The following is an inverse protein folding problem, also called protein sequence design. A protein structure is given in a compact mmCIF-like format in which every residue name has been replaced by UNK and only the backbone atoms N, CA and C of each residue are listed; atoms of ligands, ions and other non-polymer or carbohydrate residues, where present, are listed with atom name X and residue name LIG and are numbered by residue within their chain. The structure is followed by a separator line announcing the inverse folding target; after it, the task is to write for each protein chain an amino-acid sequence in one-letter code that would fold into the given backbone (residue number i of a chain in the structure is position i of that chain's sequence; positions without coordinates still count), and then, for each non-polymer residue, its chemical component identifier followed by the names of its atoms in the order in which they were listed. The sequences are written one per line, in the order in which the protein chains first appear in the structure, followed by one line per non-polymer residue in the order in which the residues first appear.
data_IF_327916172052
#
_entry.id   IF_327916172052
#
_cell.length_a   1.000
_cell.length_b   1.000
_cell.length_c   1.000
_cell.angle_alpha   90.00
_cell.angle_beta   90.00
_cell.angle_gamma   90.00
#
_symmetry.space_group_name_H-M   'P 1'
#
loop_
_entity.id
_entity.type
_entity.pdbx_description
1 polymer ?
#
# COMPACT_ATOMS: atom_id res chain seq x y z
N UNK A 1 4.67 25.36 4.63
CA UNK A 1 3.03 25.15 5.39
C UNK A 1 2.92 23.01 4.86
N UNK A 2 2.74 23.01 6.24
CA UNK A 2 2.53 21.63 6.14
C UNK A 2 1.02 21.11 6.26
N UNK A 3 0.85 20.51 5.39
CA UNK A 3 -0.59 20.14 5.00
C UNK A 3 -0.80 19.10 6.11
N UNK A 4 -1.98 19.35 6.85
CA UNK A 4 -2.33 18.86 7.80
C UNK A 4 -3.73 18.03 7.96
N UNK A 5 -4.59 18.56 6.66
CA UNK A 5 -5.92 17.79 5.90
C UNK A 5 -5.37 17.41 4.77
N UNK A 6 -5.55 15.89 5.18
CA UNK A 6 -5.14 15.12 3.92
C UNK A 6 -6.42 14.33 2.93
N UNK A 7 -7.62 15.15 3.09
CA UNK A 7 -8.91 14.99 2.22
C UNK A 7 -8.45 15.51 0.76
N UNK A 8 -8.97 14.78 -0.24
CA UNK A 8 -9.03 14.86 -1.66
C UNK A 8 -9.64 16.66 -1.79
N UNK A 9 -10.33 17.31 -1.29
CA UNK A 9 -10.13 18.52 -1.56
C UNK A 9 -9.47 19.20 -1.75
N UNK A 10 -8.49 19.43 -0.13
CA UNK A 10 -7.31 19.91 0.56
C UNK A 10 -6.40 19.74 -0.29
N UNK A 11 -5.96 18.17 -0.81
CA UNK A 11 -4.96 17.69 -1.83
C UNK A 11 -4.72 18.15 -3.02
N UNK A 12 -6.10 18.30 -3.56
CA UNK A 12 -6.55 18.88 -5.12
C UNK A 12 -6.01 20.37 -5.16
N UNK A 13 -6.37 21.00 -4.22
CA UNK A 13 -6.04 22.93 -3.85
C UNK A 13 -5.04 22.92 -3.85
N UNK A 14 -4.11 22.24 -3.13
CA UNK A 14 -2.25 21.86 -3.43
C UNK A 14 -1.91 21.93 -4.62
N UNK A 15 -2.42 21.03 -5.26
CA UNK A 15 -2.12 20.30 -6.67
C UNK A 15 -2.44 21.38 -7.49
N UNK A 16 -3.37 21.99 -7.36
CA UNK A 16 -3.48 23.09 -8.32
C UNK A 16 -2.57 24.42 -8.19
N UNK A 17 -2.53 24.80 -6.74
CA UNK A 17 -1.52 25.73 -6.67
C UNK A 17 -0.28 25.56 -7.23
N UNK A 18 0.39 24.29 -7.06
CA UNK A 18 1.58 24.40 -7.14
C UNK A 18 2.08 23.75 -8.67
N UNK A 19 0.88 23.17 -9.11
CA UNK A 19 1.60 22.15 -10.79
C UNK A 19 2.17 22.63 -11.90
N UNK A 20 2.42 24.09 -11.86
CA UNK A 20 3.01 24.85 -12.86
C UNK A 20 3.85 24.40 -12.70
N UNK A 21 4.78 24.50 -11.69
CA UNK A 21 6.22 23.62 -11.37
C UNK A 21 6.62 22.22 -11.30
N UNK A 22 5.87 21.57 -11.44
CA UNK A 22 5.95 20.01 -11.62
C UNK A 22 5.84 19.84 -12.65
N UNK A 23 7.15 18.81 -13.40
CA UNK A 23 7.19 17.96 -14.33
C UNK A 23 5.73 17.38 -14.89
N UNK A 24 5.70 17.57 -15.95
CA UNK A 24 4.69 16.78 -16.51
C UNK A 24 3.60 15.50 -16.25
N UNK A 25 4.93 14.60 -16.35
CA UNK A 25 4.30 13.59 -15.73
C UNK A 25 4.23 13.28 -14.16
N UNK A 26 4.82 14.04 -13.36
CA UNK A 26 4.02 14.13 -11.78
C UNK A 26 3.22 14.72 -11.48
N UNK A 27 2.85 15.55 -12.11
CA UNK A 27 1.46 16.30 -12.56
C UNK A 27 0.09 15.59 -12.92
N UNK A 28 0.57 14.23 -13.75
CA UNK A 28 -0.30 14.06 -14.43
C UNK A 28 -0.57 12.22 -13.53
N UNK A 29 0.30 11.64 -13.29
CA UNK A 29 0.25 11.06 -11.72
C UNK A 29 -0.44 11.36 -10.92
N UNK A 30 0.02 12.48 -9.99
CA UNK A 30 -0.63 13.13 -9.14
C UNK A 30 -1.91 13.50 -9.26
N UNK A 31 -2.29 13.88 -10.23
CA UNK A 31 -3.97 14.44 -10.67
C UNK A 31 -4.67 12.55 -11.18
N UNK A 32 -4.12 11.79 -11.19
CA UNK A 32 -4.95 10.65 -11.32
C UNK A 32 -4.93 9.95 -9.76
N UNK A 33 -4.27 9.92 -9.33
CA UNK A 33 -4.05 9.48 -7.71
C UNK A 33 -5.36 10.24 -7.07
N UNK A 34 -5.25 11.42 -7.25
CA UNK A 34 -6.14 12.51 -6.72
C UNK A 34 -7.88 12.29 -6.71
N UNK A 35 -7.62 11.77 -8.24
CA UNK A 35 -8.87 11.41 -9.03
C UNK A 35 -9.82 10.30 -8.16
N UNK A 36 -9.23 9.21 -8.19
CA UNK A 36 -8.69 8.07 -7.15
C UNK A 36 -9.33 8.09 -5.52
N UNK A 37 -8.18 8.93 -5.33
CA UNK A 37 -8.79 9.60 -3.52
C UNK A 37 -10.09 10.22 -3.53
N UNK A 38 -10.62 10.65 -4.63
CA UNK A 38 -12.02 11.01 -4.47
C UNK A 38 -13.18 10.51 -4.31
N UNK A 39 -12.66 8.98 -5.04
CA UNK A 39 -13.29 8.04 -5.16
C UNK A 39 -13.42 7.25 -3.90
N UNK A 40 -12.38 7.08 -2.95
CA UNK A 40 -12.17 6.27 -2.35
C UNK A 40 -13.13 7.45 -1.14
N UNK A 41 -12.65 8.46 -0.85
CA UNK A 41 -13.78 9.19 0.17
C UNK A 41 -15.33 9.06 -0.16
N UNK A 42 -15.53 8.84 -1.22
CA UNK A 42 -17.15 8.37 -1.84
C UNK A 42 -17.27 7.12 -1.54
N UNK A 43 -16.53 6.19 -1.40
CA UNK A 43 -17.21 4.80 -1.44
C UNK A 43 -17.04 5.00 0.20
N UNK A 44 -16.33 5.44 1.18
CA UNK A 44 -16.23 5.40 2.44
C UNK A 44 -17.50 6.68 2.94
N UNK A 45 -18.13 7.36 2.46
CA UNK A 45 -19.29 7.83 2.77
C UNK A 45 -20.68 7.18 2.78
N UNK A 46 -20.22 6.26 1.30
CA UNK A 46 -21.20 5.30 1.02
C UNK A 46 -21.00 3.76 2.26
N UNK A 47 -20.17 3.91 2.76
CA UNK A 47 -20.13 2.60 3.69
C UNK A 47 -19.27 1.62 2.94
N UNK A 48 -18.93 2.10 1.93
CA UNK A 48 -18.39 0.38 0.65
C UNK A 48 -16.77 0.22 1.04
N UNK A 49 -16.50 -0.41 1.89
CA UNK A 49 -15.16 -0.39 2.23
C UNK A 49 -14.64 -1.32 1.27
N UNK A 50 -14.55 -1.94 0.76
CA UNK A 50 -14.19 -3.50 -0.83
C UNK A 50 -13.89 -2.27 -1.63
N UNK A 51 -14.37 -1.11 -1.78
CA UNK A 51 -14.40 -0.59 -3.13
C UNK A 51 -13.48 0.67 -2.51
N UNK A 52 -13.89 1.34 -1.51
CA UNK A 52 -12.81 1.90 -0.54
C UNK A 52 -11.37 1.97 -0.68
N UNK A 53 -11.55 0.70 -0.32
CA UNK A 53 -9.67 -0.34 -0.14
C UNK A 53 -8.89 -0.11 -1.65
N UNK A 54 -10.12 -0.38 -2.66
CA UNK A 54 -9.31 -1.01 -4.10
C UNK A 54 -9.38 0.53 -4.75
N UNK A 55 -10.19 1.81 -4.55
CA UNK A 55 -9.72 3.03 -5.20
C UNK A 55 -8.53 3.38 -4.66
N UNK A 56 -8.28 3.03 -3.36
CA UNK A 56 -7.08 3.56 -2.67
C UNK A 56 -5.71 2.90 -3.28
N UNK A 57 -5.60 1.98 -3.32
CA UNK A 57 -4.77 0.69 -4.21
C UNK A 57 -4.63 1.88 -5.92
N UNK A 58 -5.49 2.03 -6.34
CA UNK A 58 -5.67 2.30 -7.29
C UNK A 58 -5.32 3.76 -7.79
N UNK A 59 -5.15 4.82 -6.36
CA UNK A 59 -4.82 6.11 -6.29
C UNK A 59 -3.50 6.05 -5.57
N UNK A 60 -2.78 4.87 -5.47
CA UNK A 60 -1.79 4.53 -4.67
C UNK A 60 -0.80 4.56 -6.19
N UNK A 61 -0.75 3.18 -6.88
CA UNK A 61 -0.74 2.73 -8.27
C UNK A 61 -0.23 4.26 -9.00
N UNK A 62 -1.77 4.97 -8.88
CA UNK A 62 -1.23 6.26 -10.38
C UNK A 62 -0.15 7.18 -9.64
N UNK A 63 0.00 6.84 -8.34
CA UNK A 63 1.12 8.02 -7.32
C UNK A 63 2.59 7.57 -8.00
N UNK A 64 2.92 6.31 -7.60
CA UNK A 64 3.92 5.14 -7.46
C UNK A 64 4.33 5.25 -9.44
N UNK A 65 3.80 5.17 -9.65
CA UNK A 65 3.36 4.35 -11.51
C UNK A 65 4.26 4.93 -12.10
N UNK A 66 5.70 4.85 -12.60
CA UNK A 66 6.07 5.62 -13.84
C UNK A 66 5.74 5.05 -15.11
N UNK A 67 5.61 6.10 -16.05
CA UNK A 67 5.13 5.41 -17.81
C UNK A 67 4.73 3.79 -18.40
N UNK A 68 3.62 3.26 -18.10
CA UNK A 68 3.30 1.75 -18.52
C UNK A 68 3.87 1.40 -19.36
N UNK A 69 5.43 1.21 -19.63
CA UNK A 69 6.00 0.10 -20.18
C UNK A 69 6.48 -1.31 -19.72
N UNK A 70 6.63 -2.41 -20.58
CA UNK A 70 6.38 -3.58 -20.33
C UNK A 70 7.63 -3.76 -19.71
N UNK A 71 7.26 -3.86 -18.02
CA UNK A 71 8.10 -4.42 -17.02
C UNK A 71 7.54 -5.89 -16.84
N UNK A 72 8.66 -6.43 -16.90
CA UNK A 72 7.98 -7.81 -16.11
C UNK A 72 8.21 -7.36 -14.07
N UNK A 73 7.90 -9.27 -13.74
CA UNK A 73 7.42 -8.80 -12.36
C UNK A 73 8.03 -8.46 -11.67
N UNK A 74 9.27 -8.87 -12.07
CA UNK A 74 11.09 -8.73 -11.08
C UNK A 74 10.87 -6.93 -11.29
N UNK A 75 10.85 -6.25 -12.13
CA UNK A 75 11.33 -4.92 -12.30
C UNK A 75 9.67 -3.90 -11.84
N UNK A 76 8.41 -4.65 -11.64
CA UNK A 76 7.17 -4.49 -10.93
C UNK A 76 7.53 -4.00 -9.36
N UNK A 77 8.61 -5.05 -8.87
CA UNK A 77 8.95 -5.39 -7.38
C UNK A 77 9.86 -4.60 -7.24
N UNK A 78 10.79 -4.26 -8.40
CA UNK A 78 12.15 -3.41 -7.28
C UNK A 78 11.61 -1.82 -7.73
N UNK A 79 10.90 -1.42 -8.68
CA UNK A 79 10.06 -0.20 -8.75
C UNK A 79 9.27 0.12 -7.31
N UNK A 80 8.08 -0.79 -7.13
CA UNK A 80 7.95 -0.64 -5.79
C UNK A 80 8.37 -0.86 -4.50
N UNK A 81 9.77 -0.98 -4.62
CA UNK A 81 10.59 -1.21 -3.03
C UNK A 81 11.39 0.15 -2.97
N UNK A 82 11.66 0.67 -4.49
CA UNK A 82 12.54 2.24 -4.96
C UNK A 82 11.45 3.12 -4.77
N UNK A 83 9.95 3.17 -4.72
CA UNK A 83 9.27 4.13 -4.58
C UNK A 83 9.04 4.10 -2.65
N UNK A 84 8.95 3.16 -2.56
CA UNK A 84 8.79 2.85 -0.70
C UNK A 84 9.60 3.38 0.12
N UNK A 85 11.20 3.18 -0.40
CA UNK A 85 12.59 3.82 0.40
C UNK A 85 12.22 5.62 -0.60
N UNK A 86 11.98 6.34 -1.38
CA UNK A 86 12.04 7.81 -1.83
C UNK A 86 11.07 7.87 -0.75
N UNK A 87 9.98 7.78 -0.45
CA UNK A 87 8.65 8.32 0.07
C UNK A 87 9.46 8.40 1.64
N UNK A 88 10.13 7.46 1.78
CA UNK A 88 10.41 6.93 3.59
C UNK A 88 11.34 8.19 3.33
N UNK A 89 12.52 8.36 2.56
CA UNK A 89 13.66 9.01 2.69
C UNK A 89 12.89 10.95 2.48
N UNK A 90 11.72 11.20 1.83
CA UNK A 90 10.98 12.47 1.98
C UNK A 90 10.41 12.40 3.18
N UNK A 91 10.71 12.34 4.08
CA UNK A 91 9.38 11.88 5.50
C UNK A 91 10.64 12.17 6.53
N UNK A 92 11.05 13.29 6.33
CA UNK A 92 11.94 14.19 7.48
C UNK A 92 10.97 14.02 8.75
N UNK A 93 9.62 13.85 8.93
CA UNK A 93 8.97 14.44 10.02
C UNK A 93 8.85 12.97 10.58
N UNK A 94 8.77 11.55 10.30
CA UNK A 94 9.02 10.47 10.54
C UNK A 94 6.94 9.99 11.23
N UNK A 95 6.25 10.87 9.96
CA UNK A 95 4.97 10.71 9.91
C UNK A 95 4.87 9.23 9.61
N UNK A 96 5.55 8.57 8.50
CA UNK A 96 4.87 7.17 8.36
C UNK A 96 5.03 6.36 9.39
N UNK A 97 6.52 6.30 9.76
CA UNK A 97 6.76 5.88 10.96
C UNK A 97 5.96 5.95 12.34
N UNK A 98 5.21 7.09 12.86
CA UNK A 98 4.53 7.63 13.76
C UNK A 98 2.86 6.86 13.16
N UNK A 99 2.40 6.81 12.10
CA UNK A 99 1.16 5.92 11.52
C UNK A 99 1.43 4.65 11.90
N UNK A 100 2.53 4.14 11.21
CA UNK A 100 2.67 2.48 11.38
C UNK A 100 2.74 2.17 13.01
N UNK A 101 3.47 2.87 13.57
CA UNK A 101 4.27 2.51 15.13
C UNK A 101 3.28 2.56 16.05
N UNK A 102 2.39 3.65 15.88
CA UNK A 102 1.72 4.56 16.94
C UNK A 102 0.35 4.09 16.34
N UNK A 103 -0.34 4.79 15.45
CA UNK A 103 -1.53 5.01 15.06
C UNK A 103 -2.34 3.25 14.53
N UNK A 104 -1.59 2.73 14.08
CA UNK A 104 -2.44 1.37 13.41
C UNK A 104 -1.44 0.32 13.81
N UNK A 105 -0.82 0.98 14.92
CA UNK A 105 -0.24 -0.97 15.24
C UNK A 105 -1.09 -1.90 15.35
N UNK A 106 -2.10 -1.88 16.44
CA UNK A 106 -2.97 -3.26 16.22
C UNK A 106 -3.66 -3.62 15.25
N UNK A 107 -4.23 -2.54 13.91
CA UNK A 107 -4.34 -2.88 12.76
C UNK A 107 -3.75 -3.80 12.05
N UNK A 108 -2.29 -3.15 12.14
CA UNK A 108 -0.68 -4.22 11.37
C UNK A 108 -1.04 -5.25 11.99
N UNK A 109 -0.68 -5.59 13.48
CA UNK A 109 -0.86 -6.81 13.95
C UNK A 109 -1.97 -7.77 13.59
N UNK A 110 -3.22 -7.12 13.47
CA UNK A 110 -4.40 -8.67 12.80
C UNK A 110 -3.88 -8.41 11.57
N UNK A 111 -3.63 -7.60 10.76
CA UNK A 111 -3.49 -8.11 9.07
C UNK A 111 -2.28 -8.90 9.38
N UNK A 112 -1.28 -8.95 9.79
CA UNK A 112 0.10 -9.58 9.87
C UNK A 112 -0.59 -11.07 9.86
N UNK A 113 -1.52 -11.39 11.14
CA UNK A 113 -1.58 -12.46 11.64
C UNK A 113 -2.99 -12.96 10.89
N UNK A 114 -3.83 -12.11 9.92
CA UNK A 114 -4.73 -13.18 9.05
C UNK A 114 -3.50 -13.57 7.70
N UNK A 115 -3.83 -15.12 7.91
CA UNK A 115 -3.52 -16.16 7.00
C UNK A 115 -3.92 -16.30 5.86
N UNK A 116 -5.36 -15.41 5.09
CA UNK A 116 -6.12 -15.44 4.70
C UNK A 116 -5.34 -14.17 3.15
N UNK A 117 -4.67 -13.29 3.99
CA UNK A 117 -4.13 -12.00 3.13
C UNK A 117 -2.69 -12.51 3.12
N UNK A 118 -2.51 -13.77 3.09
CA UNK A 118 -0.97 -14.20 3.38
C UNK A 118 -0.74 -15.27 1.56
N UNK A 119 0.03 -14.98 0.22
CA UNK A 119 0.04 -15.51 -0.58
C UNK A 119 0.43 -17.43 -0.40
N UNK A 120 1.92 -17.14 0.20
CA UNK A 120 1.83 -18.81 0.80
C UNK A 120 0.67 -19.54 1.41
N UNK A 121 -0.41 -19.30 2.46
CA UNK A 121 -1.56 -19.48 2.49
C UNK A 121 -1.74 -20.35 1.62
N UNK A 122 -2.17 -20.15 0.45
CA UNK A 122 -3.34 -20.21 -0.83
C UNK A 122 -1.94 -21.12 -1.46
N UNK A 123 -0.71 -20.73 -1.40
CA UNK A 123 -0.01 -22.05 -2.37
C UNK A 123 -0.17 -23.37 -1.59
N UNK A 124 0.17 -23.13 -0.30
CA UNK A 124 0.00 -24.78 -0.02
C UNK A 124 -1.56 -25.27 -0.14
N UNK A 125 -2.62 -24.36 0.24
CA UNK A 125 -3.85 -25.24 -0.52
C UNK A 125 -3.72 -25.68 -2.00
N UNK A 126 -2.65 -25.08 -2.49
CA UNK A 126 -2.89 -25.56 -4.37
C UNK A 126 -1.71 -26.32 -4.34
N UNK A 127 -1.43 -27.42 -3.39
CA UNK A 127 -0.02 -28.36 -3.50
C UNK A 127 1.37 -27.68 -3.72
N UNK A 128 1.77 -26.83 -3.84
CA UNK A 128 2.69 -26.00 -4.06
C UNK A 128 4.25 -25.77 -3.22
N UNK A 129 3.26 -25.75 -1.81
CA UNK A 129 4.70 -25.81 -0.83
C UNK A 129 3.60 -26.54 0.04
N UNK A 130 4.51 -27.15 0.96
CA UNK A 130 4.14 -27.85 2.50
C UNK A 130 3.60 -27.01 3.72
N UNK A 131 2.92 -27.52 4.56
CA UNK A 131 2.01 -26.76 5.45
C UNK A 131 3.35 -25.98 6.53
N UNK A 132 4.23 -27.22 6.91
CA UNK A 132 5.55 -26.33 7.28
C UNK A 132 6.15 -25.59 6.43
N UNK A 133 6.09 -25.10 5.86
CA UNK A 133 7.29 -24.37 4.65
C UNK A 133 6.32 -22.96 4.81
N UNK A 134 5.16 -22.90 4.45
CA UNK A 134 4.07 -22.05 4.68
C UNK A 134 4.21 -21.16 5.91
N UNK A 135 3.90 -22.06 6.97
CA UNK A 135 4.55 -21.51 8.48
C UNK A 135 5.25 -20.94 8.62
N UNK A 136 6.47 -21.84 8.57
CA UNK A 136 7.58 -21.03 8.81
C UNK A 136 8.11 -19.56 8.04
N UNK A 137 7.71 -19.55 6.77
CA UNK A 137 7.36 -18.20 5.96
C UNK A 137 6.72 -17.35 6.59
N UNK A 138 5.53 -17.59 7.00
CA UNK A 138 4.60 -16.73 8.16
C UNK A 138 4.99 -16.49 9.19
N UNK A 139 5.79 -16.80 9.58
CA UNK A 139 6.12 -16.43 11.45
C UNK A 139 7.63 -15.48 11.16
N UNK A 140 8.51 -16.38 10.00
CA UNK A 140 9.35 -15.30 9.62
C UNK A 140 9.41 -13.85 8.88
N UNK A 141 7.95 -13.40 8.35
CA UNK A 141 7.64 -11.95 7.80
C UNK A 141 6.88 -11.75 8.99
N UNK A 142 6.23 -11.98 9.68
CA UNK A 142 6.04 -11.48 11.53
C UNK A 142 7.56 -10.74 12.14
N UNK A 143 8.15 -11.65 12.10
CA UNK A 143 9.32 -11.33 12.62
C UNK A 143 10.13 -10.53 12.17
N UNK A 144 10.10 -10.35 10.51
CA UNK A 144 10.96 -9.16 9.34
C UNK A 144 10.19 -7.81 10.13
N UNK A 145 9.10 -7.99 9.84
CA UNK A 145 8.44 -6.97 10.33
C UNK A 145 8.35 -5.93 11.58
N UNK A 146 8.55 -6.97 12.81
CA UNK A 146 9.21 -6.47 14.18
C UNK A 146 10.26 -5.74 14.37
N UNK A 147 11.50 -6.53 13.29
CA UNK A 147 12.87 -5.77 13.29
C UNK A 147 12.91 -5.13 12.54
N UNK A 148 12.17 -4.58 11.79
CA UNK A 148 12.13 -3.46 10.96
C UNK A 148 11.19 -1.98 11.38
N UNK A 149 10.02 -2.81 12.31
CA UNK A 149 9.82 -1.46 12.92
C UNK A 149 10.56 -1.14 14.12
N UNK A 150 11.36 -2.20 14.71
CA UNK A 150 12.54 -1.83 15.95
C UNK A 150 13.35 -0.62 15.36
N UNK A 151 14.27 -1.14 14.43
CA UNK A 151 15.09 -0.58 13.70
C UNK A 151 14.67 1.04 12.88
N UNK A 152 13.20 1.03 13.18
CA UNK A 152 12.73 2.58 12.27
C UNK A 152 12.80 2.12 10.61
N UNK A 153 13.05 0.95 10.19
CA UNK A 153 12.99 0.58 8.80
C UNK A 153 11.58 0.59 8.42
N UNK A 154 11.06 2.21 8.04
CA UNK A 154 9.82 2.39 7.71
C UNK A 154 9.81 1.59 5.95
N UNK A 155 10.91 1.61 5.02
CA UNK A 155 10.52 1.15 3.84
C UNK A 155 10.36 -0.81 3.82
N UNK A 156 10.78 -1.26 4.57
CA UNK A 156 11.22 -2.86 4.74
C UNK A 156 9.39 -3.10 5.65
N UNK A 157 9.23 -2.32 6.56
CA UNK A 157 7.56 -2.62 7.10
C UNK A 157 6.85 -2.02 6.47
N UNK A 158 6.91 -1.30 5.84
CA UNK A 158 6.06 -0.88 4.25
C UNK A 158 5.64 -1.92 3.66
N UNK A 159 7.02 -2.57 2.74
CA UNK A 159 7.23 -3.61 1.83
C UNK A 159 6.40 -4.96 2.33
N UNK A 160 6.32 -5.10 3.62
CA UNK A 160 5.68 -6.64 4.46
C UNK A 160 4.16 -6.25 4.28
N UNK A 161 3.78 -4.59 4.78
CA UNK A 161 2.20 -4.53 5.14
C UNK A 161 1.68 -4.50 3.79
N UNK A 162 2.40 -4.23 2.76
CA UNK A 162 1.80 -3.81 1.09
C UNK A 162 1.83 -5.40 0.71
N UNK A 163 3.08 -6.30 1.07
CA UNK A 163 2.14 -7.71 0.73
C UNK A 163 1.06 -8.19 0.94
N UNK A 164 0.94 -8.27 2.46
CA UNK A 164 -0.55 -8.49 2.94
C UNK A 164 -1.79 -8.07 1.76
N UNK A 165 -1.46 -6.51 1.89
CA UNK A 165 -2.59 -5.72 0.84
C UNK A 165 -3.10 -6.18 -0.60
N UNK A 166 -1.36 -6.37 -1.16
CA UNK A 166 -1.65 -6.84 -2.17
C UNK A 166 -2.29 -8.73 -2.45
N UNK A 167 -2.31 -9.02 -1.53
CA UNK A 167 -2.84 -10.40 -1.51
C UNK A 167 -4.24 -10.28 -1.36
N UNK A 168 -4.69 -9.57 -0.67
CA UNK A 168 -5.82 -8.54 -0.37
C UNK A 168 -6.85 -8.56 -1.73
N UNK A 169 -5.97 -7.62 -2.49
CA UNK A 169 -6.33 -6.97 -3.50
C UNK A 169 -6.71 -8.08 -4.29
N UNK A 170 -5.74 -9.23 -4.76
CA UNK A 170 -6.03 -10.10 -5.82
C UNK A 170 -6.96 -10.81 -5.62
N UNK A 171 -7.52 -10.99 -3.99
CA UNK A 171 -8.96 -11.99 -3.21
C UNK A 171 -9.84 -11.04 -4.05
N UNK A 172 -10.24 -9.95 -3.78
CA UNK A 172 -10.85 -8.73 -3.78
C UNK A 172 -11.43 -8.98 -5.64
N UNK A 173 -10.19 -8.70 -6.15
CA UNK A 173 -10.55 -8.52 -7.71
C UNK A 173 -10.73 -9.33 -9.08
N UNK A 174 -10.44 -10.39 -8.46
CA UNK A 174 -10.02 -11.95 -8.83
C UNK A 174 -11.57 -12.83 -8.45
N UNK A 175 -12.06 -12.35 -7.55
CA UNK A 175 -13.62 -13.19 -6.72
C UNK A 175 -13.20 -14.07 -6.04
N UNK A 176 -12.12 -13.93 -5.55
CA UNK A 176 -11.89 -15.34 -4.48
C UNK A 176 -12.06 -14.46 -2.75
N UNK A 177 -12.37 -13.23 -2.44
CA UNK A 177 -13.42 -12.72 -1.78
C UNK A 177 -14.65 -12.55 -1.76
N UNK A 178 -15.72 -12.90 -0.85
CA UNK A 178 -17.12 -12.76 -0.71
C UNK A 178 -17.70 -11.37 -0.38
N UNK A 179 -18.23 -10.52 -1.24
CA UNK A 179 -18.74 -9.39 -0.64
C UNK A 179 -19.67 -9.23 0.34
N UNK A 180 -19.46 -8.72 1.21
CA UNK A 180 -20.34 -8.65 2.43
C UNK A 180 -20.92 -7.09 2.81
#
# INVERSE_FOLDING_TARGET
MVLTDLSYSALKAYQRQHRDHFPENLSLRVHRALSWLSKAEQARANKDTDTEFIYYWISFNAAYANEFGEIDRVGERELFEAFLSKIADLDTTERLYQLIWQQFSGSIRLLMDNKFVYQPFWDFHRGRISEEEWQQRFLASKAALNVALASKNVPVAMAQIFTRLYTLRNQIIHGGATYN
#
